data_IF_734383459086
#
_entry.id   IF_734383459086
#
_cell.length_a   1.000
_cell.length_b   1.000
_cell.length_c   1.000
_cell.angle_alpha   90.00
_cell.angle_beta   90.00
_cell.angle_gamma   90.00
#
_symmetry.space_group_name_H-M   'P 1'
#
loop_
_entity.id
_entity.type
_entity.pdbx_description
1 polymer ?
#
# COMPACT_ATOMS: atom_id res chain seq x y z
N UNK A 1 11.99 -10.04 -39.09
CA UNK A 1 10.69 -9.26 -38.25
C UNK A 1 11.83 -9.13 -37.29
N UNK A 2 12.85 -7.89 -37.36
CA UNK A 2 14.11 -8.02 -36.09
C UNK A 2 12.83 -7.33 -34.91
N UNK A 3 13.07 -7.74 -33.86
CA UNK A 3 12.51 -7.38 -32.26
C UNK A 3 13.68 -6.46 -32.50
N UNK A 4 13.12 -5.04 -32.43
CA UNK A 4 13.76 -3.96 -31.80
C UNK A 4 14.05 -3.67 -30.82
N UNK A 5 14.88 -4.58 -29.65
CA UNK A 5 14.72 -4.59 -28.03
C UNK A 5 14.78 -2.78 -27.23
N UNK A 6 15.14 -1.69 -28.37
CA UNK A 6 15.57 -0.92 -28.12
C UNK A 6 14.20 0.28 -27.51
N UNK A 7 13.00 -0.58 -27.50
CA UNK A 7 11.97 0.58 -27.75
C UNK A 7 11.01 0.15 -26.24
N UNK A 8 11.45 -0.58 -25.07
CA UNK A 8 10.75 -0.77 -24.14
C UNK A 8 11.83 -0.21 -23.03
N UNK A 9 11.91 0.89 -22.95
CA UNK A 9 12.35 1.84 -21.73
C UNK A 9 11.52 1.91 -20.58
N UNK A 10 12.36 0.95 -19.68
CA UNK A 10 11.94 1.07 -17.82
C UNK A 10 11.66 2.51 -17.67
N UNK A 11 10.75 3.20 -17.66
CA UNK A 11 10.63 4.44 -16.69
C UNK A 11 10.76 4.46 -15.08
N UNK A 12 11.95 4.33 -14.95
CA UNK A 12 12.32 4.54 -13.31
C UNK A 12 11.87 5.75 -12.58
N UNK A 13 11.86 6.87 -13.86
CA UNK A 13 11.27 7.97 -12.51
C UNK A 13 9.94 7.99 -12.28
N UNK A 14 8.93 7.73 -13.19
CA UNK A 14 7.48 7.72 -12.97
C UNK A 14 7.42 6.10 -11.83
N UNK A 15 7.77 5.19 -12.23
CA UNK A 15 7.63 4.19 -11.16
C UNK A 15 8.43 4.76 -9.19
N UNK A 16 9.32 4.97 -9.41
CA UNK A 16 9.67 6.14 -8.19
C UNK A 16 8.82 6.88 -7.74
N UNK A 17 8.11 7.70 -8.67
CA UNK A 17 6.81 8.76 -8.08
C UNK A 17 5.47 7.79 -7.72
N UNK A 18 5.33 6.72 -8.39
CA UNK A 18 4.22 6.02 -7.75
C UNK A 18 4.61 5.19 -6.25
N UNK A 19 5.70 5.09 -6.13
CA UNK A 19 6.26 3.94 -4.83
C UNK A 19 5.70 4.93 -4.17
N UNK A 20 6.60 6.35 -3.68
CA UNK A 20 6.42 7.52 -3.13
C UNK A 20 4.70 7.86 -2.46
N UNK A 21 4.33 7.28 -3.93
CA UNK A 21 2.76 7.62 -3.47
C UNK A 21 2.15 6.74 -2.95
N UNK A 22 2.32 5.50 -3.25
CA UNK A 22 2.13 4.11 -2.16
C UNK A 22 2.64 4.18 -0.91
N UNK A 23 3.84 5.07 -0.24
CA UNK A 23 3.89 5.00 1.08
C UNK A 23 3.48 6.07 1.81
N UNK A 24 3.44 7.34 1.00
CA UNK A 24 2.42 8.54 1.49
C UNK A 24 0.37 8.02 1.41
N UNK A 25 0.13 6.94 0.56
CA UNK A 25 -1.31 6.32 0.87
C UNK A 25 -1.19 5.31 2.00
N UNK A 26 0.28 4.49 2.33
CA UNK A 26 0.12 3.57 3.24
C UNK A 26 -0.12 4.55 4.47
N UNK A 27 0.76 5.39 4.81
CA UNK A 27 0.84 6.51 6.18
C UNK A 27 -0.67 6.97 5.97
N UNK A 28 -1.36 7.92 5.26
CA UNK A 28 -2.93 8.15 5.66
C UNK A 28 -3.81 6.90 5.56
N UNK A 29 -3.73 5.78 5.36
CA UNK A 29 -4.46 4.70 5.65
C UNK A 29 -4.06 4.43 7.31
N UNK A 30 -3.04 4.08 7.82
CA UNK A 30 -2.71 3.64 9.39
C UNK A 30 -3.00 5.35 10.24
N UNK A 31 -3.17 6.23 9.28
CA UNK A 31 -3.99 7.43 10.07
C UNK A 31 -5.14 7.19 10.08
N UNK A 32 -5.87 6.91 9.27
CA UNK A 32 -7.63 6.98 8.94
C UNK A 32 -7.78 5.59 10.35
N UNK A 33 -7.08 4.45 10.26
CA UNK A 33 -7.04 3.78 11.53
C UNK A 33 -7.25 3.79 12.87
N UNK A 34 -6.55 4.85 12.96
CA UNK A 34 -6.19 5.78 14.36
C UNK A 34 -7.30 6.16 14.84
N UNK A 35 -7.78 7.15 13.37
CA UNK A 35 -9.35 8.38 13.92
C UNK A 35 -10.47 7.14 14.06
N UNK A 36 -10.70 6.21 12.93
CA UNK A 36 -11.61 5.39 13.26
C UNK A 36 -11.33 4.91 15.00
N UNK A 37 -10.77 3.93 14.90
CA UNK A 37 -10.19 3.50 16.78
C UNK A 37 -10.85 4.92 17.57
N UNK A 38 -10.31 6.20 17.50
CA UNK A 38 -10.82 7.10 18.19
C UNK A 38 -12.24 7.13 18.45
N UNK A 39 -12.68 7.52 17.01
CA UNK A 39 -14.07 7.64 17.11
C UNK A 39 -15.08 6.63 17.63
N UNK A 40 -14.73 5.32 17.48
CA UNK A 40 -15.25 4.00 18.18
C UNK A 40 -15.34 3.96 19.70
N UNK A 41 -14.19 4.46 19.95
CA UNK A 41 -13.67 4.76 21.51
C UNK A 41 -14.82 5.93 22.27
N UNK A 42 -14.98 6.92 21.67
CA UNK A 42 -15.78 7.95 21.64
C UNK A 42 -17.20 7.23 22.17
N UNK A 43 -17.98 6.61 20.62
CA UNK A 43 -19.21 5.56 20.40
C UNK A 43 -19.46 4.58 21.97
N UNK A 44 -18.11 4.20 22.16
CA UNK A 44 -18.11 2.99 23.06
C UNK A 44 -19.04 3.81 24.48
N UNK A 45 -18.13 5.18 25.12
CA UNK A 45 -18.82 5.62 26.31
C UNK A 45 -20.46 6.17 26.38
N UNK A 46 -20.58 5.96 24.93
CA UNK A 46 -22.43 6.59 24.93
C UNK A 46 -23.57 5.11 24.75
N UNK A 47 -22.82 3.95 24.06
CA UNK A 47 -23.95 3.38 23.24
C UNK A 47 -23.37 2.05 24.87
N UNK A 48 -25.09 1.47 25.17
CA UNK A 48 -24.90 0.61 26.32
C UNK A 48 -25.68 -0.78 25.86
N UNK A 49 -25.69 -1.65 26.28
CA UNK A 49 -26.66 -2.95 26.01
C UNK A 49 -26.00 -3.54 24.50
N UNK A 50 -27.51 -4.20 24.07
CA UNK A 50 -27.28 -4.77 22.43
C UNK A 50 -26.42 -3.53 21.24
N UNK A 51 -26.48 -2.40 21.86
CA UNK A 51 -25.99 -1.10 20.98
C UNK A 51 -24.56 -1.70 21.26
N UNK A 52 -24.03 -1.66 22.37
CA UNK A 52 -22.42 -1.96 22.60
C UNK A 52 -22.14 -3.10 21.42
N UNK A 53 -22.69 -4.55 21.68
CA UNK A 53 -21.91 -5.44 21.18
C UNK A 53 -22.23 -5.57 19.38
N UNK A 54 -23.24 -4.47 18.70
CA UNK A 54 -23.84 -4.43 17.67
C UNK A 54 -22.38 -3.37 16.92
N UNK A 55 -22.14 -2.22 18.05
CA UNK A 55 -20.92 -1.21 17.48
C UNK A 55 -19.36 -1.98 17.75
N UNK A 56 -19.40 -2.92 18.60
CA UNK A 56 -18.19 -3.86 18.91
C UNK A 56 -17.38 -4.36 17.78
N UNK A 57 -18.83 -5.02 17.21
CA UNK A 57 -18.83 -6.15 15.44
C UNK A 57 -18.22 -5.56 14.30
N UNK A 58 -19.28 -3.99 14.47
CA UNK A 58 -18.79 -3.28 12.79
C UNK A 58 -17.65 -2.67 13.69
N UNK A 59 -17.38 -2.43 14.40
CA UNK A 59 -15.48 -1.71 14.65
C UNK A 59 -14.40 -2.70 14.31
N UNK A 60 -14.76 -4.29 14.94
CA UNK A 60 -13.69 -5.28 14.57
C UNK A 60 -14.17 -5.82 12.70
N UNK A 61 -14.59 -5.74 12.08
CA UNK A 61 -15.37 -5.92 10.55
C UNK A 61 -14.68 -4.83 10.31
N UNK A 62 -14.77 -3.53 10.33
CA UNK A 62 -13.79 -2.43 10.04
C UNK A 62 -12.29 -2.41 9.88
N UNK A 63 -11.93 -2.76 11.35
CA UNK A 63 -10.53 -2.64 11.51
C UNK A 63 -10.05 -4.10 10.64
N UNK A 64 -10.78 -5.14 10.59
CA UNK A 64 -10.13 -6.81 9.40
C UNK A 64 -10.40 -5.84 7.80
N UNK A 65 -11.04 -4.80 7.56
CA UNK A 65 -11.10 -4.76 6.05
C UNK A 65 -9.99 -3.78 5.49
N UNK A 66 -9.39 -2.60 6.74
CA UNK A 66 -8.50 -1.60 6.51
C UNK A 66 -7.40 -2.35 6.56
N UNK A 67 -7.19 -3.27 8.00
CA UNK A 67 -5.91 -4.11 7.77
C UNK A 67 -5.46 -5.25 6.16
N UNK A 68 -6.97 -5.68 6.01
CA UNK A 68 -6.37 -6.06 4.57
C UNK A 68 -5.91 -5.01 3.21
N UNK A 69 -6.29 -4.45 3.34
CA UNK A 69 -6.24 -3.28 2.66
C UNK A 69 -4.73 -2.84 2.56
N UNK A 70 -4.21 -2.66 4.15
CA UNK A 70 -3.16 -1.77 4.40
C UNK A 70 -2.13 -3.07 4.10
N UNK A 71 -2.40 -4.26 4.38
CA UNK A 71 -1.39 -5.62 3.94
C UNK A 71 -1.64 -5.60 2.12
N UNK A 72 -2.08 -5.67 1.62
CA UNK A 72 -2.02 -5.60 0.05
C UNK A 72 -1.55 -4.42 -0.26
N UNK A 73 -1.63 -3.41 0.00
CA UNK A 73 -1.09 -2.05 -0.62
C UNK A 73 0.66 -1.88 -0.15
N UNK A 74 1.32 -3.08 1.73
CA UNK A 74 2.43 -3.17 1.41
C UNK A 74 2.95 -4.02 0.44
N UNK A 75 2.35 -5.11 0.42
CA UNK A 75 2.67 -6.37 -0.50
C UNK A 75 3.06 -5.63 -1.78
N UNK A 76 1.90 -4.98 -2.62
CA UNK A 76 2.10 -4.10 -3.78
C UNK A 76 3.10 -3.68 -3.71
N UNK A 77 3.64 -2.70 -3.08
CA UNK A 77 4.99 -1.37 -2.69
C UNK A 77 6.05 -2.21 -2.60
N UNK A 78 6.16 -3.55 -1.80
CA UNK A 78 7.15 -4.17 -2.14
C UNK A 78 7.97 -5.02 -3.09
N UNK A 79 6.47 -5.37 -4.03
CA UNK A 79 7.24 -5.96 -5.18
C UNK A 79 6.91 -5.09 -6.14
N UNK A 80 7.11 -4.05 -6.01
CA UNK A 80 6.99 -2.79 -6.77
C UNK A 80 8.50 -2.12 -6.69
N UNK A 81 9.03 -2.41 -5.66
CA UNK A 81 10.60 -1.99 -4.82
C UNK A 81 11.68 -3.24 -5.37
N UNK A 82 10.94 -4.39 -5.64
CA UNK A 82 11.86 -5.55 -5.94
C UNK A 82 12.19 -5.38 -7.53
N UNK A 83 11.08 -5.28 -8.02
CA UNK A 83 11.23 -4.90 -9.62
C UNK A 83 12.28 -4.14 -10.30
N UNK A 84 11.94 -2.73 -9.32
CA UNK A 84 12.48 -1.70 -9.43
C UNK A 84 13.90 -2.05 -9.63
N UNK A 85 14.72 -2.65 -8.88
CA UNK A 85 15.94 -3.15 -8.11
C UNK A 85 16.44 -3.99 -9.44
N UNK A 86 15.44 -4.81 -9.33
CA UNK A 86 15.92 -5.94 -10.39
C UNK A 86 16.53 -5.35 -11.83
N UNK A 87 15.46 -4.34 -12.19
CA UNK A 87 15.86 -3.73 -13.63
C UNK A 87 16.61 -2.96 -13.83
N UNK A 88 17.17 -1.86 -12.70
CA UNK A 88 17.82 -1.30 -12.42
C UNK A 88 19.71 -1.86 -12.53
N UNK A 89 19.54 -3.30 -11.71
CA UNK A 89 20.30 -4.10 -12.20
C UNK A 89 20.72 -4.65 -13.32
N UNK A 90 19.89 -5.02 -13.88
CA UNK A 90 19.53 -5.78 -15.25
C UNK A 90 20.28 -4.66 -16.63
N UNK A 91 20.09 -2.93 -16.26
CA UNK A 91 19.94 -2.12 -16.90
C UNK A 91 21.20 -1.78 -17.01
N UNK A 92 22.09 -1.84 -15.76
CA UNK A 92 23.76 -1.62 -15.45
C UNK A 92 24.46 -2.42 -15.42
N UNK A 93 23.88 -3.89 -16.05
CA UNK A 93 24.66 -4.92 -16.07
C UNK A 93 24.89 -5.04 -17.90
N UNK A 94 23.69 -4.39 -18.84
CA UNK A 94 23.32 -4.67 -19.93
C UNK A 94 24.80 -3.20 -20.25
N UNK A 95 24.19 -2.16 -19.72
CA UNK A 95 25.24 -0.74 -20.10
C UNK A 95 26.80 -1.25 -19.82
N UNK A 96 27.39 -2.37 -18.97
CA UNK A 96 28.57 -2.24 -18.85
C UNK A 96 29.29 -3.59 -19.56
N UNK A 97 28.61 -4.17 -20.82
CA UNK A 97 28.78 -5.01 -21.40
C UNK A 97 28.97 -4.32 -23.09
N UNK A 98 28.69 -2.72 -23.33
CA UNK A 98 29.19 -1.95 -24.09
C UNK A 98 30.32 -0.91 -24.07
#
# INVERSE_FOLDING_TARGET
MSFDGSTIKYDFGQNHMHLDSLDSGLSDARALQQEVDTVFKVLYSVYEGQGAQALQSAHQQLASVMESAVQEMTAGNHRGRDQQDLMAALDRANAADF
#
